data_IF_405087746374
#
_entry.id   IF_405087746374
#
_cell.length_a   1.000
_cell.length_b   1.000
_cell.length_c   1.000
_cell.angle_alpha   90.00
_cell.angle_beta   90.00
_cell.angle_gamma   90.00
#
_symmetry.space_group_name_H-M   'P 1'
#
loop_
_entity.id
_entity.type
_entity.pdbx_description
1 polymer ?
#
# COMPACT_ATOMS: atom_id res chain seq x y z
N UNK A 1 72.09 -6.98 6.25
CA UNK A 1 71.30 -6.68 7.14
C UNK A 1 70.07 -5.78 6.31
N UNK A 2 69.00 -6.33 6.17
CA UNK A 2 68.11 -5.78 5.41
C UNK A 2 67.09 -5.73 6.35
N UNK A 3 66.34 -4.66 6.59
CA UNK A 3 65.26 -4.56 7.73
C UNK A 3 63.93 -4.56 6.43
N UNK A 4 62.69 -5.92 6.72
CA UNK A 4 62.09 -6.01 5.94
C UNK A 4 60.80 -4.84 7.09
N UNK A 5 60.30 -3.97 6.28
CA UNK A 5 59.14 -3.64 7.47
C UNK A 5 57.85 -4.00 6.48
N UNK A 6 57.37 -4.93 7.38
CA UNK A 6 55.80 -5.25 6.83
C UNK A 6 55.08 -4.38 6.95
N UNK A 7 54.21 -3.48 6.23
CA UNK A 7 52.99 -2.72 6.66
C UNK A 7 51.95 -3.91 6.43
N UNK A 8 51.33 -4.03 7.68
CA UNK A 8 50.05 -4.83 8.15
C UNK A 8 48.71 -3.84 8.08
N UNK A 9 48.24 -4.05 6.52
CA UNK A 9 47.16 -3.31 6.32
C UNK A 9 46.14 -3.71 7.24
N UNK A 10 46.04 -2.78 7.94
CA UNK A 10 44.47 -2.78 8.77
C UNK A 10 42.90 -2.86 8.00
N UNK A 11 42.75 -4.55 7.11
CA UNK A 11 41.53 -4.51 6.58
C UNK A 11 40.56 -4.55 8.07
N UNK A 12 39.48 -3.11 8.03
CA UNK A 12 39.04 -2.93 9.09
C UNK A 12 37.68 -4.09 8.24
N UNK A 13 37.82 -4.74 9.02
CA UNK A 13 36.35 -5.97 8.41
C UNK A 13 35.37 -6.10 9.21
N UNK A 14 34.65 -4.26 8.99
CA UNK A 14 33.91 -4.23 9.47
C UNK A 14 32.62 -5.12 8.84
N UNK A 15 31.82 -6.12 9.13
CA UNK A 15 30.41 -6.28 8.20
C UNK A 15 29.76 -5.11 8.95
N UNK A 16 28.94 -4.24 7.59
CA UNK A 16 28.32 -3.42 7.36
C UNK A 16 27.16 -4.09 8.99
N UNK A 17 26.96 -3.01 9.90
CA UNK A 17 26.16 -3.01 10.69
C UNK A 17 24.68 -3.45 10.08
N UNK A 18 24.22 -4.42 9.96
CA UNK A 18 22.43 -4.80 9.45
C UNK A 18 21.77 -4.88 10.93
N UNK A 19 21.12 -3.74 10.22
CA UNK A 19 19.67 -2.82 11.30
C UNK A 19 19.22 -4.13 11.37
N UNK A 20 18.55 -4.27 12.59
CA UNK A 20 17.19 -5.24 13.03
C UNK A 20 16.04 -5.11 12.27
N UNK A 21 14.93 -5.73 12.52
CA UNK A 21 13.81 -5.04 11.51
C UNK A 21 13.26 -3.36 11.68
N UNK A 22 13.07 -3.51 13.44
CA UNK A 22 12.44 -2.07 13.95
C UNK A 22 13.75 -0.89 14.04
N UNK A 23 15.09 -0.91 13.78
CA UNK A 23 15.91 -0.20 13.32
C UNK A 23 16.03 0.09 11.84
N UNK A 24 15.65 -0.86 10.77
CA UNK A 24 15.92 -0.43 9.26
C UNK A 24 14.65 0.09 8.75
N UNK A 25 13.00 -0.31 9.77
CA UNK A 25 12.02 0.38 9.76
C UNK A 25 12.70 2.40 10.50
N UNK A 26 13.11 2.65 11.03
CA UNK A 26 13.81 4.33 12.14
C UNK A 26 14.31 4.38 10.38
N UNK A 27 14.93 4.13 9.86
CA UNK A 27 16.38 4.10 8.91
C UNK A 27 15.37 4.53 7.83
N UNK A 28 14.58 3.70 7.65
CA UNK A 28 13.61 4.01 6.54
C UNK A 28 12.68 5.34 6.66
N UNK A 29 12.52 5.54 8.23
CA UNK A 29 11.83 6.87 7.98
C UNK A 29 12.78 7.82 8.09
N UNK A 30 14.06 8.05 8.96
CA UNK A 30 14.74 8.81 9.10
C UNK A 30 15.06 9.10 7.39
N UNK A 31 15.30 8.70 6.67
CA UNK A 31 15.70 8.85 5.32
C UNK A 31 15.00 9.69 4.54
N UNK A 32 13.39 9.35 4.76
CA UNK A 32 12.42 9.90 4.10
C UNK A 32 12.00 11.04 4.67
N UNK A 33 11.61 11.62 5.96
CA UNK A 33 11.75 12.71 6.41
C UNK A 33 12.73 13.90 6.16
N UNK A 34 14.51 13.42 5.54
CA UNK A 34 15.23 14.00 5.51
C UNK A 34 14.98 14.34 4.07
N UNK A 35 14.07 13.76 3.10
CA UNK A 35 14.06 14.01 1.60
C UNK A 35 12.05 13.54 1.49
N UNK A 36 11.76 14.90 1.88
CA UNK A 36 10.08 15.13 1.36
C UNK A 36 10.24 15.65 0.07
N UNK A 37 8.76 14.83 -0.23
CA UNK A 37 8.36 14.98 -2.06
C UNK A 37 6.97 14.86 -1.78
N UNK A 38 6.20 15.15 -2.86
CA UNK A 38 4.73 15.27 -3.03
C UNK A 38 4.52 15.58 -4.87
N UNK A 39 3.42 15.03 -5.12
CA UNK A 39 3.25 15.16 -6.24
C UNK A 39 2.44 16.34 -6.49
N UNK A 40 1.67 16.85 -5.96
CA UNK A 40 0.80 17.80 -5.85
C UNK A 40 0.67 19.23 -4.38
N UNK A 41 0.87 18.56 -3.50
CA UNK A 41 1.25 19.02 -2.45
C UNK A 41 1.49 17.85 -1.07
N UNK A 42 1.66 18.29 0.06
CA UNK A 42 2.05 17.62 0.89
C UNK A 42 0.82 16.97 1.66
N UNK A 43 -0.50 17.11 1.40
CA UNK A 43 -1.84 16.35 1.97
C UNK A 43 -1.76 15.39 0.63
N UNK A 44 -1.21 15.23 -0.34
CA UNK A 44 -1.73 14.55 -1.50
C UNK A 44 -1.22 12.88 -1.10
N UNK A 45 -1.72 12.06 -1.89
CA UNK A 45 -2.10 10.81 -1.81
C UNK A 45 -0.36 10.23 -1.49
N UNK A 46 0.30 10.63 -1.99
CA UNK A 46 1.82 10.46 -2.05
C UNK A 46 2.18 10.21 -0.51
N UNK A 47 1.92 11.07 0.27
CA UNK A 47 2.29 11.52 1.73
C UNK A 47 0.90 10.32 2.08
N UNK A 48 -0.20 10.65 1.72
CA UNK A 48 -1.33 9.91 2.49
C UNK A 48 -0.86 7.96 3.12
N UNK A 49 -0.12 8.21 1.43
CA UNK A 49 0.08 6.37 1.55
C UNK A 49 1.18 6.29 2.47
N UNK A 50 2.53 7.16 2.20
CA UNK A 50 3.41 7.43 3.19
C UNK A 50 3.55 7.21 4.78
N UNK A 51 2.27 8.38 5.22
CA UNK A 51 1.94 8.36 6.60
C UNK A 51 1.15 6.91 6.90
N UNK A 52 0.43 6.55 5.82
CA UNK A 52 -0.10 4.76 6.74
C UNK A 52 0.80 4.25 6.86
N UNK A 53 1.98 3.94 6.13
CA UNK A 53 3.09 2.96 6.65
C UNK A 53 3.61 3.36 7.92
N UNK A 54 3.59 4.97 8.22
CA UNK A 54 4.36 5.57 9.27
C UNK A 54 3.37 5.17 10.37
N UNK A 55 2.06 5.43 10.33
CA UNK A 55 1.03 5.38 11.61
C UNK A 55 0.73 3.63 12.11
N UNK A 56 1.23 2.41 11.06
CA UNK A 56 1.15 1.24 10.79
C UNK A 56 2.73 1.25 11.88
N UNK A 57 3.53 1.48 11.51
CA UNK A 57 5.16 0.69 11.87
C UNK A 57 4.84 1.81 13.42
N UNK A 58 4.11 2.88 14.16
CA UNK A 58 3.75 3.66 15.30
C UNK A 58 3.05 2.40 15.81
N UNK A 59 1.97 1.87 15.51
CA UNK A 59 1.04 0.57 15.65
C UNK A 59 1.51 -0.13 16.29
N UNK A 60 2.71 -1.09 15.56
CA UNK A 60 3.70 -1.59 16.07
C UNK A 60 4.50 -2.07 16.55
N UNK A 61 4.97 -0.80 17.00
CA UNK A 61 6.11 -0.55 17.85
C UNK A 61 6.45 0.24 19.14
N UNK A 62 5.21 1.39 18.84
CA UNK A 62 5.11 2.32 20.07
C UNK A 62 6.14 3.33 19.89
N UNK A 63 6.89 3.00 18.75
CA UNK A 63 7.86 4.03 18.79
C UNK A 63 8.18 5.60 18.64
N UNK A 64 8.16 6.21 19.67
CA UNK A 64 8.11 7.81 19.76
C UNK A 64 8.05 8.74 18.22
N UNK A 65 9.33 7.69 17.61
CA UNK A 65 9.98 8.68 16.54
C UNK A 65 8.80 8.36 15.31
N UNK A 66 8.21 7.57 15.00
CA UNK A 66 7.27 7.43 14.19
C UNK A 66 5.79 8.27 14.51
N UNK A 67 5.34 8.63 15.91
CA UNK A 67 4.54 9.50 16.33
C UNK A 67 4.79 11.34 16.28
N UNK A 68 6.31 11.32 16.29
CA UNK A 68 6.17 12.95 16.12
C UNK A 68 6.60 12.76 14.56
N UNK A 69 6.94 12.00 13.96
CA UNK A 69 6.64 12.55 12.33
C UNK A 69 5.06 12.56 11.74
N UNK A 70 4.07 12.01 12.68
CA UNK A 70 2.60 11.88 12.21
C UNK A 70 2.84 13.26 12.92
N UNK A 71 2.65 13.87 14.01
CA UNK A 71 2.25 14.65 14.35
C UNK A 71 3.01 16.11 14.24
N UNK A 72 4.30 16.25 13.51
CA UNK A 72 4.78 16.95 13.10
C UNK A 72 4.05 17.23 11.71
N UNK A 73 3.76 15.77 10.80
CA UNK A 73 3.21 16.66 9.67
C UNK A 73 1.69 16.72 9.65
N UNK A 74 0.86 16.49 10.38
CA UNK A 74 -0.62 16.54 10.90
C UNK A 74 -0.43 18.07 11.27
N UNK A 75 0.19 18.36 12.04
CA UNK A 75 0.38 20.38 12.15
C UNK A 75 0.82 21.39 10.94
N UNK A 76 1.84 20.81 10.45
CA UNK A 76 2.43 21.00 9.44
C UNK A 76 1.58 21.29 8.10
N UNK A 77 0.15 20.41 8.18
CA UNK A 77 -0.61 20.24 7.17
C UNK A 77 -2.20 21.17 7.33
N UNK A 78 -2.00 21.77 9.25
CA UNK A 78 -3.34 22.24 9.75
C UNK A 78 -4.34 21.48 9.53
N UNK A 79 -3.78 19.96 9.85
CA UNK A 79 -5.28 18.56 10.15
C UNK A 79 -5.77 18.87 8.20
N UNK A 80 -5.66 19.54 6.93
CA UNK A 80 -6.19 19.56 6.46
C UNK A 80 -5.95 18.60 5.38
N UNK A 81 -7.31 18.09 4.80
CA UNK A 81 -6.80 17.00 3.24
C UNK A 81 -6.29 17.86 2.41
N UNK A 82 -6.48 16.72 1.04
CA UNK A 82 -5.98 17.73 0.01
C UNK A 82 -7.78 18.55 -0.57
N UNK A 83 -7.55 19.29 -1.49
CA UNK A 83 -8.73 19.95 -2.07
C UNK A 83 -9.93 19.38 -2.98
N UNK A 84 -9.59 18.15 -3.47
CA UNK A 84 -10.27 18.15 -4.55
C UNK A 84 -11.16 17.04 -3.61
N UNK A 85 -12.64 17.21 -3.35
CA UNK A 85 -13.39 16.70 -2.63
C UNK A 85 -13.78 15.13 -3.69
N UNK A 86 -13.97 15.30 -4.91
CA UNK A 86 -14.62 13.72 -5.96
C UNK A 86 -13.41 13.18 -6.04
N UNK A 87 -12.08 12.99 -5.33
CA UNK A 87 -10.86 12.92 -5.87
C UNK A 87 -10.46 11.74 -4.99
N UNK A 88 -10.52 10.42 -5.04
CA UNK A 88 -10.48 9.61 -3.93
C UNK A 88 -9.17 9.59 -3.16
N UNK A 89 -7.97 9.95 -3.50
CA UNK A 89 -6.08 10.32 -3.42
C UNK A 89 -5.97 11.07 -2.34
N UNK A 90 -7.10 12.07 -2.27
CA UNK A 90 -7.17 13.40 -1.59
C UNK A 90 -7.80 13.13 -0.06
N UNK A 91 -8.46 12.03 0.12
CA UNK A 91 -8.87 11.82 1.33
C UNK A 91 -7.77 10.57 2.65
N UNK A 92 -7.28 10.10 1.44
CA UNK A 92 -5.55 9.20 1.89
C UNK A 92 -4.62 9.57 3.20
N UNK A 93 -4.49 11.43 2.96
CA UNK A 93 -3.97 11.53 4.33
C UNK A 93 -4.55 11.77 5.60
N UNK A 94 -5.88 11.23 5.14
CA UNK A 94 -6.49 11.63 6.59
C UNK A 94 -6.78 10.52 7.46
N UNK A 95 -6.53 9.50 7.12
CA UNK A 95 -6.31 7.87 7.63
C UNK A 95 -5.48 8.30 8.80
N UNK A 96 -4.20 8.98 8.71
CA UNK A 96 -3.01 9.69 9.73
C UNK A 96 -4.02 10.22 10.86
N UNK A 97 -4.70 11.51 9.95
CA UNK A 97 -5.68 12.54 11.12
C UNK A 97 -6.77 11.75 12.24
N UNK A 98 -7.56 10.56 11.57
CA UNK A 98 -7.82 9.82 12.02
C UNK A 98 -7.42 8.64 12.98
N UNK A 99 -6.14 8.32 12.77
CA UNK A 99 -5.20 7.54 13.83
C UNK A 99 -4.82 8.33 14.72
N UNK A 100 -4.56 9.64 14.88
CA UNK A 100 -3.88 10.71 15.63
C UNK A 100 -4.96 10.56 17.18
N UNK A 101 -6.25 10.78 16.45
CA UNK A 101 -7.50 11.09 17.41
C UNK A 101 -7.55 10.13 17.86
N UNK A 102 -7.96 8.89 17.36
CA UNK A 102 -8.05 7.29 17.80
C UNK A 102 -7.16 7.22 19.24
N UNK A 103 -5.63 7.71 19.15
CA UNK A 103 -4.89 7.44 20.42
C UNK A 103 -4.68 8.18 20.68
N UNK A 104 -5.68 9.23 20.72
CA UNK A 104 -5.46 10.56 22.08
C UNK A 104 -4.41 11.82 22.06
N UNK A 105 -4.27 11.37 20.92
CA UNK A 105 -3.23 12.89 20.82
C UNK A 105 -3.90 14.39 20.83
N UNK A 106 -3.52 15.72 22.04
CA UNK A 106 -3.84 16.63 21.83
C UNK A 106 -4.29 17.80 21.05
N UNK A 107 -5.32 18.55 20.50
CA UNK A 107 -5.79 19.01 19.38
C UNK A 107 -5.63 18.76 18.52
N UNK A 108 -5.80 17.47 18.04
CA UNK A 108 -6.75 17.39 16.37
C UNK A 108 -8.38 17.73 16.08
N UNK A 109 -7.84 18.42 14.97
CA UNK A 109 -8.50 19.05 14.28
C UNK A 109 -9.25 17.68 13.26
N UNK A 110 -10.45 17.35 13.49
CA UNK A 110 -11.11 16.98 12.38
C UNK A 110 -12.42 17.42 11.62
N UNK A 111 -12.78 18.74 11.65
CA UNK A 111 -13.71 19.65 10.96
C UNK A 111 -12.95 19.48 9.61
N UNK A 112 -11.98 19.23 9.05
CA UNK A 112 -12.02 19.14 7.32
C UNK A 112 -11.99 17.85 6.63
N UNK A 113 -11.31 16.87 7.74
CA UNK A 113 -11.69 15.52 7.62
C UNK A 113 -13.04 15.40 7.26
N UNK A 114 -14.26 15.88 8.39
CA UNK A 114 -15.59 15.36 8.13
C UNK A 114 -16.06 16.50 6.91
N UNK A 115 -15.69 17.14 6.50
CA UNK A 115 -16.45 18.11 5.67
C UNK A 115 -15.91 17.31 4.26
N UNK A 116 -14.76 16.93 4.17
CA UNK A 116 -14.23 16.30 2.62
C UNK A 116 -15.25 14.77 2.51
N UNK A 117 -15.02 14.01 3.67
CA UNK A 117 -15.69 12.64 3.34
C UNK A 117 -17.47 13.21 3.23
N UNK A 118 -18.04 14.39 3.91
CA UNK A 118 -19.44 14.48 3.51
C UNK A 118 -19.39 14.87 1.75
N UNK A 119 -18.35 15.44 1.25
CA UNK A 119 -19.10 16.03 0.37
C UNK A 119 -18.60 15.09 -0.72
N UNK A 120 -17.17 14.02 -0.57
CA UNK A 120 -16.87 12.80 -1.64
C UNK A 120 -18.19 12.02 -1.45
N UNK A 121 -18.64 11.56 -0.54
CA UNK A 121 -19.68 10.69 -0.67
C UNK A 121 -20.88 11.32 -0.59
N UNK A 122 -21.52 12.79 -1.20
CA UNK A 122 -22.61 13.32 -1.02
C UNK A 122 -22.70 14.29 -1.44
N UNK A 123 -22.20 15.01 -2.00
CA UNK A 123 -22.16 16.08 -3.26
C UNK A 123 -22.48 15.57 -4.63
N UNK A 124 -23.35 16.25 -4.77
CA UNK A 124 -24.16 15.83 -6.38
C UNK A 124 -22.47 15.70 -7.62
N UNK A 125 -22.63 14.57 -8.20
CA UNK A 125 -21.71 14.75 -9.29
C UNK A 125 -22.38 13.65 -10.17
N UNK A 126 -22.62 13.94 -11.72
CA UNK A 126 -22.14 12.88 -12.81
C UNK A 126 -21.25 11.15 -12.11
N UNK A 127 -20.35 11.36 -11.96
CA UNK A 127 -19.40 9.45 -11.49
C UNK A 127 -20.40 9.09 -10.27
N UNK A 128 -21.05 9.92 -9.49
CA UNK A 128 -21.86 9.25 -8.08
C UNK A 128 -23.24 8.16 -8.78
N UNK A 129 -23.28 8.46 -9.85
CA UNK A 129 -24.50 7.93 -10.77
C UNK A 129 -24.02 6.75 -11.55
N UNK A 130 -22.47 6.72 -12.00
CA UNK A 130 -22.16 5.44 -13.16
C UNK A 130 -22.64 6.33 -14.09
N UNK A 131 -21.88 5.81 -15.18
CA UNK A 131 -22.16 6.04 -16.77
C UNK A 131 -22.54 4.16 -17.38
N UNK A 132 -23.24 3.95 -17.98
CA UNK A 132 -23.36 2.77 -18.90
C UNK A 132 -21.98 2.20 -20.06
N UNK A 133 -22.19 1.16 -19.65
CA UNK A 133 -21.07 0.57 -20.07
C UNK A 133 -21.31 0.70 -21.89
N UNK A 134 -22.11 -0.10 -22.77
CA UNK A 134 -22.46 0.19 -23.94
C UNK A 134 -22.72 1.68 -25.09
N UNK A 135 -22.41 2.50 -24.13
CA UNK A 135 -22.62 3.92 -24.54
C UNK A 135 -20.98 5.17 -24.54
N UNK A 136 -19.53 3.85 -24.37
CA UNK A 136 -18.32 4.93 -24.28
C UNK A 136 -18.16 5.16 -25.35
N UNK A 137 -17.55 6.44 -25.71
CA UNK A 137 -17.11 6.83 -26.65
C UNK A 137 -15.22 6.73 -26.66
N UNK A 138 -14.66 6.14 -27.93
CA UNK A 138 -13.53 5.45 -28.24
C UNK A 138 -12.15 6.34 -27.95
N UNK A 139 -12.50 7.42 -28.19
CA UNK A 139 -11.77 9.03 -28.22
C UNK A 139 -11.47 9.23 -27.23
N UNK A 140 -10.60 8.94 -26.22
CA UNK A 140 -9.68 9.26 -25.40
C UNK A 140 -10.18 10.92 -24.62
N UNK A 141 -10.40 10.71 -23.35
CA UNK A 141 -11.01 11.38 -22.29
C UNK A 141 -12.47 11.21 -21.36
N UNK A 142 -12.61 10.79 -20.71
CA UNK A 142 -13.30 10.25 -19.54
C UNK A 142 -12.86 9.04 -18.53
N UNK A 143 -12.12 8.52 -18.24
CA UNK A 143 -11.79 7.62 -17.69
C UNK A 143 -12.94 7.46 -16.21
N UNK A 144 -13.34 8.53 -16.03
CA UNK A 144 -14.46 8.97 -14.48
C UNK A 144 -15.84 8.27 -14.59
N UNK A 145 -15.89 7.11 -15.52
CA UNK A 145 -17.21 6.53 -15.37
C UNK A 145 -17.96 6.02 -14.50
N UNK A 146 -17.47 5.94 -13.19
CA UNK A 146 -17.71 5.67 -11.78
C UNK A 146 -17.15 6.88 -10.88
N UNK A 147 -17.18 6.63 -9.47
CA UNK A 147 -16.50 7.43 -8.27
C UNK A 147 -15.00 6.98 -8.34
N UNK A 148 -14.83 5.99 -8.40
CA UNK A 148 -13.22 5.10 -8.25
C UNK A 148 -13.39 4.46 -9.47
N UNK A 149 -12.63 5.32 -10.21
CA UNK A 149 -12.60 4.26 -11.83
C UNK A 149 -10.98 4.09 -12.12
N UNK A 150 -10.30 3.72 -10.93
CA UNK A 150 -9.13 3.45 -11.09
C UNK A 150 -9.05 2.00 -9.76
N UNK A 151 -8.24 1.56 -10.14
CA UNK A 151 -7.87 0.33 -8.48
C UNK A 151 -7.03 1.14 -7.70
N UNK A 152 -6.14 2.16 -7.73
CA UNK A 152 -5.29 2.73 -7.23
C UNK A 152 -6.44 3.50 -5.93
N UNK A 153 -7.68 3.79 -6.03
CA UNK A 153 -8.84 4.53 -5.10
C UNK A 153 -9.32 3.53 -4.21
N UNK A 154 -8.96 2.18 -4.28
CA UNK A 154 -9.60 1.32 -3.46
C UNK A 154 -8.51 1.39 -2.18
N UNK A 155 -7.09 1.84 -2.39
CA UNK A 155 -6.59 1.93 -1.12
C UNK A 155 -6.46 3.64 -0.06
N UNK A 156 -7.00 4.49 -1.27
CA UNK A 156 -6.95 6.01 -1.19
C UNK A 156 -8.26 6.47 -0.09
N UNK A 157 -9.25 5.32 -0.30
CA UNK A 157 -10.72 6.35 0.41
C UNK A 157 -11.07 5.19 1.29
N UNK A 158 -11.26 3.85 1.08
CA UNK A 158 -12.03 2.69 1.67
C UNK A 158 -11.66 2.45 2.99
N UNK A 159 -10.22 2.08 3.13
CA UNK A 159 -9.51 2.48 4.42
C UNK A 159 -9.71 3.49 5.62
N UNK A 160 -9.94 4.88 4.87
CA UNK A 160 -10.51 5.98 5.65
C UNK A 160 -11.70 6.07 5.63
N UNK A 161 -12.93 5.74 5.23
CA UNK A 161 -13.92 5.59 5.15
C UNK A 161 -14.21 4.53 6.45
N UNK A 162 -13.68 3.59 6.35
CA UNK A 162 -14.21 2.43 7.66
C UNK A 162 -13.62 3.01 9.20
N UNK A 163 -11.95 3.39 8.92
CA UNK A 163 -11.59 4.27 10.03
C UNK A 163 -12.72 5.37 10.79
N UNK A 164 -13.56 6.25 9.87
CA UNK A 164 -14.62 7.35 10.03
C UNK A 164 -15.66 6.94 10.68
N UNK A 165 -16.05 5.92 9.64
CA UNK A 165 -17.45 4.96 10.19
C UNK A 165 -17.13 4.73 11.97
N UNK A 166 -16.10 4.22 11.92
CA UNK A 166 -15.77 3.81 13.25
C UNK A 166 -15.97 4.86 14.43
N UNK A 167 -15.56 5.73 14.03
CA UNK A 167 -15.06 7.39 14.69
C UNK A 167 -16.55 7.72 15.20
N UNK A 168 -17.36 7.88 13.83
CA UNK A 168 -19.70 8.43 13.78
C UNK A 168 -19.76 7.67 14.86
N UNK A 169 -19.51 6.37 14.86
CA UNK A 169 -20.58 4.85 15.22
C UNK A 169 -21.48 4.74 14.12
N UNK A 170 -21.33 5.01 13.19
CA UNK A 170 -22.86 4.92 12.03
C UNK A 170 -22.27 4.31 10.61
N UNK A 171 -22.44 3.21 10.37
CA UNK A 171 -22.05 2.14 9.26
C UNK A 171 -23.22 3.05 8.13
N UNK A 172 -23.67 3.72 7.77
CA UNK A 172 -24.14 4.78 6.55
C UNK A 172 -23.09 4.60 5.83
N UNK A 173 -21.44 4.85 6.31
CA UNK A 173 -20.45 5.57 5.72
C UNK A 173 -20.17 4.19 5.16
N UNK A 174 -20.26 2.89 5.44
CA UNK A 174 -19.68 1.86 5.64
C UNK A 174 -20.81 1.13 3.88
N UNK A 175 -21.94 1.55 4.28
CA UNK A 175 -23.06 1.33 3.00
C UNK A 175 -22.68 2.50 1.73
N UNK A 176 -22.42 2.83 1.96
CA UNK A 176 -21.93 4.43 0.24
C UNK A 176 -20.42 3.90 -0.05
N UNK A 177 -19.83 3.66 1.15
CA UNK A 177 -18.45 3.10 0.74
C UNK A 177 -18.76 1.37 -0.51
N UNK A 178 -19.36 0.68 0.25
CA UNK A 178 -19.78 -0.77 -0.60
C UNK A 178 -19.74 -0.22 -1.92
N UNK A 179 -21.25 0.86 -2.20
CA UNK A 179 -21.73 0.75 -3.40
C UNK A 179 -20.79 1.07 -4.49
N UNK A 180 -19.54 2.05 -4.21
CA UNK A 180 -18.87 2.41 -4.47
C UNK A 180 -17.61 1.61 -4.74
N UNK A 181 -17.22 0.95 -4.09
CA UNK A 181 -16.53 -0.37 -3.95
C UNK A 181 -17.25 -1.51 -5.32
N UNK A 182 -18.50 -2.12 -4.89
CA UNK A 182 -18.32 -2.91 -6.38
C UNK A 182 -18.86 -2.21 -7.34
N UNK A 183 -18.52 -1.01 -7.61
CA UNK A 183 -18.67 -0.09 -9.08
C UNK A 183 -17.07 -0.48 -9.68
N UNK A 184 -16.12 -0.37 -8.71
CA UNK A 184 -15.08 -0.72 -8.82
C UNK A 184 -14.54 -2.15 -9.41
N UNK A 185 -15.02 -2.97 -8.18
CA UNK A 185 -14.94 -4.34 -8.26
C UNK A 185 -15.60 -4.72 -9.48
N UNK A 186 -16.67 -4.59 -10.13
CA UNK A 186 -17.47 -5.02 -11.35
C UNK A 186 -16.87 -4.44 -12.33
N UNK A 187 -16.32 -3.17 -12.69
CA UNK A 187 -15.74 -2.41 -13.91
C UNK A 187 -14.34 -2.85 -14.06
N UNK A 188 -13.37 -3.54 -13.02
CA UNK A 188 -11.79 -3.59 -13.17
C UNK A 188 -11.62 -4.72 -12.55
N UNK A 189 -12.18 -5.79 -11.82
CA UNK A 189 -11.50 -6.91 -11.23
C UNK A 189 -11.92 -8.23 -12.31
N UNK A 190 -10.85 -8.41 -13.04
CA UNK A 190 -10.68 -9.76 -13.69
C UNK A 190 -10.92 -10.70 -13.02
N UNK A 191 -12.70 -11.33 -13.09
CA UNK A 191 -12.49 -13.03 -12.32
C UNK A 191 -11.80 -14.07 -13.24
N UNK A 192 -11.42 -13.46 -14.51
CA UNK A 192 -10.38 -15.33 -14.82
C UNK A 192 -9.10 -15.30 -14.07
N UNK A 193 -8.17 -14.17 -14.01
CA UNK A 193 -6.88 -13.40 -14.10
C UNK A 193 -6.93 -13.14 -12.30
N UNK A 194 -8.03 -12.65 -11.50
CA UNK A 194 -8.20 -12.48 -10.03
C UNK A 194 -7.41 -11.49 -9.84
N UNK A 195 -7.21 -10.44 -10.70
CA UNK A 195 -6.23 -9.25 -10.29
C UNK A 195 -7.21 -8.10 -10.98
N UNK A 196 -6.83 -7.09 -10.32
CA UNK A 196 -7.33 -5.86 -10.80
C UNK A 196 -6.95 -5.03 -12.17
N UNK A 197 -7.61 -4.31 -13.26
CA UNK A 197 -7.20 -3.83 -14.50
C UNK A 197 -6.74 -2.71 -13.67
N UNK A 198 -5.97 -1.44 -14.00
CA UNK A 198 -5.38 -0.25 -13.54
C UNK A 198 -7.20 0.64 -13.57
N UNK A 199 -7.56 1.02 -14.80
CA UNK A 199 -8.53 1.27 -15.21
C UNK A 199 -9.32 0.56 -16.73
N UNK A 200 -10.02 1.29 -17.55
CA UNK A 200 -11.19 0.70 -18.51
C UNK A 200 -9.95 0.67 -20.21
N UNK A 201 -8.95 1.44 -19.57
CA UNK A 201 -7.67 1.22 -21.04
C UNK A 201 -7.07 -0.69 -20.58
N UNK A 202 -6.83 -0.95 -19.80
CA UNK A 202 -6.63 -2.38 -19.86
C UNK A 202 -7.64 -3.79 -19.70
N UNK A 203 -8.72 -2.90 -19.82
CA UNK A 203 -9.98 -4.01 -20.12
C UNK A 203 -9.79 -4.39 -21.21
N UNK A 204 -9.61 -5.55 -21.69
CA UNK A 204 -9.68 -6.72 -23.14
C UNK A 204 -11.16 -6.54 -23.29
N UNK A 205 -11.17 -6.31 -24.77
CA UNK A 205 -12.62 -6.28 -25.37
C UNK A 205 -12.40 -7.25 -26.59
N UNK A 206 -10.98 -8.13 -26.82
CA UNK A 206 -11.25 -8.94 -27.89
C UNK A 206 -10.80 -8.70 -29.32
N UNK A 207 -10.41 -7.04 -29.38
CA UNK A 207 -10.24 -6.68 -30.51
C UNK A 207 -8.73 -5.87 -30.54
N UNK A 208 -8.20 -5.27 -31.48
CA UNK A 208 -6.89 -5.12 -32.14
C UNK A 208 -6.59 -3.83 -31.19
N UNK A 209 -7.32 -3.36 -30.10
CA UNK A 209 -7.14 -2.27 -29.65
C UNK A 209 -6.62 -2.56 -28.50
N UNK A 210 -6.71 -3.76 -27.66
CA UNK A 210 -6.71 -4.12 -26.36
C UNK A 210 -5.00 -4.22 -26.12
N UNK A 211 -4.71 -3.36 -24.87
CA UNK A 211 -3.27 -3.59 -24.33
C UNK A 211 -3.27 -4.47 -24.02
N UNK A 212 -1.62 -5.05 -24.63
CA UNK A 212 -0.99 -5.93 -23.63
C UNK A 212 0.46 -6.42 -23.54
N UNK A 213 0.55 -6.90 -22.99
CA UNK A 213 2.26 -7.07 -22.27
C UNK A 213 2.75 -7.90 -24.06
N UNK A 214 4.01 -7.61 -23.84
CA UNK A 214 5.24 -7.92 -24.64
C UNK A 214 4.89 -9.26 -25.28
N UNK A 215 4.77 -10.26 -24.12
CA UNK A 215 4.50 -11.80 -24.31
C UNK A 215 2.87 -11.86 -24.79
N UNK A 216 2.06 -10.87 -24.78
CA UNK A 216 0.57 -11.02 -25.20
C UNK A 216 -0.17 -11.39 -24.07
N UNK A 217 0.32 -11.35 -22.79
CA UNK A 217 -0.48 -11.85 -22.13
C UNK A 217 -1.39 -10.19 -21.55
N UNK A 218 -2.68 -9.80 -20.68
CA UNK A 218 -3.29 -8.73 -20.01
C UNK A 218 -2.30 -8.08 -19.13
N UNK A 219 -2.21 -6.72 -19.08
CA UNK A 219 -1.58 -6.20 -17.91
C UNK A 219 -2.19 -6.00 -17.00
N UNK A 220 -1.50 -5.89 -15.97
CA UNK A 220 -1.82 -5.75 -14.43
C UNK A 220 -0.79 -5.82 -13.70
N UNK A 221 -0.85 -4.19 -13.34
CA UNK A 221 0.54 -3.80 -12.44
C UNK A 221 0.33 -3.98 -10.90
N UNK A 222 1.48 -4.12 -10.89
CA UNK A 222 1.82 -4.47 -8.93
C UNK A 222 1.59 -3.92 -8.15
N UNK A 223 1.67 -2.68 -8.36
CA UNK A 223 1.22 -1.68 -7.74
C UNK A 223 -0.10 -1.20 -7.50
N UNK A 224 -0.47 -1.35 -8.83
CA UNK A 224 -1.83 -0.99 -9.20
C UNK A 224 -2.88 -1.91 -7.42
N UNK A 225 -2.17 -3.32 -8.15
CA UNK A 225 -2.82 -4.46 -7.23
C UNK A 225 -2.81 -4.13 -5.77
N UNK A 226 -1.27 -3.88 -4.94
CA UNK A 226 -0.56 -3.58 -4.03
C UNK A 226 -1.55 -2.35 -3.33
N UNK A 227 -2.09 -1.83 -4.27
CA UNK A 227 -3.52 -1.22 -3.55
C UNK A 227 -4.39 -1.82 -2.88
N UNK A 228 -5.02 -2.33 -4.07
CA UNK A 228 -6.03 -3.09 -3.81
C UNK A 228 -5.76 -3.70 -2.68
N UNK A 229 -4.82 -4.76 -2.71
CA UNK A 229 -4.68 -6.07 -1.33
C UNK A 229 -4.22 -4.97 -0.44
N UNK A 230 -3.19 -4.40 0.06
CA UNK A 230 -2.54 -3.47 1.22
C UNK A 230 -4.48 -2.60 1.86
N UNK A 231 -5.30 -2.41 0.78
CA UNK A 231 -6.43 -1.52 0.63
C UNK A 231 -7.16 -2.59 1.97
N UNK A 232 -7.54 -3.52 0.97
CA UNK A 232 -8.68 -4.44 1.85
C UNK A 232 -7.89 -4.61 3.27
N UNK A 233 -6.43 -5.23 3.56
CA UNK A 233 -6.07 -5.28 4.44
C UNK A 233 -6.53 -4.19 5.83
N UNK A 234 -6.14 -3.15 5.25
CA UNK A 234 -6.63 -2.06 6.45
C UNK A 234 -8.02 -1.50 6.57
N UNK A 235 -8.96 -2.35 5.94
CA UNK A 235 -10.19 -2.10 5.25
C UNK A 235 -10.96 -3.33 6.70
N UNK A 236 -10.50 -4.03 6.21
CA UNK A 236 -11.08 -5.50 7.21
C UNK A 236 -10.48 -5.15 8.56
N UNK A 237 -9.29 -4.70 9.06
CA UNK A 237 -8.94 -4.53 10.44
C UNK A 237 -9.46 -3.09 11.00
N UNK A 238 -10.46 -2.60 10.40
CA UNK A 238 -11.33 -1.41 10.63
C UNK A 238 -13.02 -1.55 10.71
N UNK A 239 -13.17 -2.44 9.45
CA UNK A 239 -14.26 -2.70 9.74
C UNK A 239 -14.99 -3.74 10.53
N UNK A 240 -15.98 -3.26 11.12
CA UNK A 240 -17.02 -4.15 12.20
C UNK A 240 -17.00 -5.72 11.71
N UNK A 241 -16.74 -6.69 12.44
CA UNK A 241 -16.74 -7.85 12.54
C UNK A 241 -18.28 -8.16 11.57
N UNK A 242 -19.51 -7.89 12.47
CA UNK A 242 -20.23 -8.24 12.03
C UNK A 242 -21.44 -7.45 10.72
N UNK A 243 -20.70 -6.28 10.21
CA UNK A 243 -20.91 -5.90 8.83
C UNK A 243 -21.35 -6.39 7.59
N UNK A 244 -22.41 -6.03 7.04
CA UNK A 244 -23.52 -6.76 6.06
C UNK A 244 -22.56 -7.60 5.30
N UNK A 245 -21.78 -6.29 4.57
CA UNK A 245 -21.08 -6.78 3.44
C UNK A 245 -19.58 -7.25 3.57
N UNK A 246 -19.04 -7.92 5.03
CA UNK A 246 -18.14 -8.16 5.18
C UNK A 246 -17.51 -9.20 4.39
N UNK A 247 -18.27 -10.35 4.32
CA UNK A 247 -17.91 -11.66 3.30
C UNK A 247 -17.52 -10.86 2.09
N UNK A 248 -18.12 -10.32 1.36
CA UNK A 248 -17.12 -10.00 0.47
C UNK A 248 -15.92 -9.38 0.26
N UNK A 249 -15.60 -8.73 1.27
CA UNK A 249 -14.30 -8.17 1.23
C UNK A 249 -13.45 -9.47 1.94
N UNK A 250 -13.65 -10.79 2.68
CA UNK A 250 -13.07 -11.24 2.93
C UNK A 250 -12.37 -12.65 2.02
N UNK A 251 -13.78 -12.70 1.01
CA UNK A 251 -13.39 -13.49 -0.09
C UNK A 251 -12.94 -12.85 -1.08
N UNK A 252 -12.90 -11.81 -1.18
CA UNK A 252 -12.17 -10.34 -2.50
C UNK A 252 -10.23 -10.75 -2.30
N UNK A 253 -10.36 -10.23 -0.65
CA UNK A 253 -8.99 -10.98 -0.07
C UNK A 253 -8.11 -12.19 -0.39
N UNK A 254 -9.06 -13.03 0.05
CA UNK A 254 -8.19 -14.64 -0.10
C UNK A 254 -7.82 -15.04 -1.78
N UNK A 255 -9.21 -14.25 -2.67
CA UNK A 255 -8.93 -14.42 -3.76
C UNK A 255 -7.46 -13.85 -4.69
N UNK A 256 -7.38 -13.07 -3.93
CA UNK A 256 -6.50 -12.30 -4.60
C UNK A 256 -4.76 -12.34 -3.99
N UNK A 257 -4.69 -13.31 -2.67
CA UNK A 257 -3.82 -13.22 -1.76
C UNK A 257 -3.46 -14.98 -2.56
N UNK A 258 -4.36 -15.76 -2.71
CA UNK A 258 -4.02 -16.94 -3.79
C UNK A 258 -3.03 -16.78 -5.04
N UNK A 259 -4.00 -15.87 -5.57
CA UNK A 259 -3.05 -15.20 -6.79
C UNK A 259 -1.87 -14.79 -7.18
N UNK A 260 -1.93 -13.97 -5.94
CA UNK A 260 -0.61 -13.15 -5.50
C UNK A 260 0.44 -13.51 -5.23
N UNK A 261 0.73 -14.56 -4.65
CA UNK A 261 1.50 -16.21 -4.29
C UNK A 261 1.75 -16.72 -5.09
N UNK A 262 0.57 -17.30 -6.38
CA UNK A 262 1.12 -18.25 -7.17
C UNK A 262 2.35 -17.39 -8.38
N UNK A 263 1.65 -16.15 -8.03
CA UNK A 263 2.67 -15.32 -9.54
C UNK A 263 4.15 -14.61 -8.96
N UNK A 264 4.43 -14.99 -7.38
CA UNK A 264 5.49 -14.41 -6.77
C UNK A 264 6.49 -14.87 -7.87
N UNK A 265 7.30 -13.93 -8.05
CA UNK A 265 8.71 -14.55 -8.68
C UNK A 265 9.84 -15.30 -8.33
N UNK A 266 10.67 -16.09 -8.37
CA UNK A 266 11.41 -16.77 -7.27
C UNK A 266 12.69 -16.06 -6.62
N UNK A 267 13.10 -14.95 -6.65
CA UNK A 267 13.46 -13.75 -6.15
C UNK A 267 12.61 -13.13 -4.65
N UNK A 268 11.82 -13.30 -5.26
CA UNK A 268 10.78 -13.08 -3.81
C UNK A 268 10.06 -11.33 -4.40
N UNK A 269 10.60 -10.63 -5.04
CA UNK A 269 9.92 -9.08 -6.06
C UNK A 269 9.11 -9.47 -7.27
N UNK A 270 8.10 -8.69 -6.73
CA UNK A 270 7.06 -9.04 -7.73
C UNK A 270 7.79 -7.85 -8.96
N UNK A 271 7.85 -8.09 -10.17
CA UNK A 271 7.75 -7.11 -10.98
C UNK A 271 6.84 -6.04 -11.40
N UNK A 272 7.20 -4.79 -11.97
CA UNK A 272 6.10 -3.68 -12.38
C UNK A 272 5.09 -4.44 -12.94
N UNK A 273 4.96 -5.27 -13.90
CA UNK A 273 4.18 -6.05 -14.60
C UNK A 273 4.06 -7.76 -14.06
N UNK A 274 2.69 -7.73 -13.41
CA UNK A 274 2.34 -9.50 -12.55
C UNK A 274 2.42 -10.13 -13.49
N UNK A 275 2.39 -10.40 -15.27
CA UNK A 275 1.98 -11.24 -15.99
C UNK A 275 2.66 -11.35 -17.14
N UNK A 276 3.81 -10.38 -17.11
CA UNK A 276 4.86 -10.58 -17.86
C UNK A 276 6.41 -9.76 -17.10
N UNK A 277 7.06 -10.82 -15.88
CA UNK A 277 7.88 -10.31 -14.96
C UNK A 277 9.19 -9.91 -15.78
N UNK A 278 8.97 -11.27 -16.76
CA UNK A 278 10.34 -11.22 -17.72
C UNK A 278 10.89 -9.75 -18.28
N UNK A 279 9.97 -8.62 -18.71
CA UNK A 279 10.03 -7.48 -19.16
C UNK A 279 11.07 -6.74 -17.88
N UNK A 280 11.26 -7.31 -17.05
CA UNK A 280 12.05 -6.32 -16.21
C UNK A 280 12.83 -7.09 -15.18
N UNK A 281 14.36 -6.88 -15.63
CA UNK A 281 15.64 -7.17 -15.01
C UNK A 281 15.44 -7.64 -13.87
N UNK A 282 14.98 -6.68 -12.98
CA UNK A 282 15.00 -6.60 -11.56
C UNK A 282 13.37 -6.50 -10.68
N UNK A 283 13.24 -6.64 -9.48
CA UNK A 283 12.09 -7.03 -9.00
C UNK A 283 11.60 -5.38 -8.38
N UNK A 284 10.33 -5.17 -8.20
CA UNK A 284 9.80 -3.86 -7.77
C UNK A 284 9.28 -3.61 -5.94
N UNK A 285 9.88 -2.86 -5.98
CA UNK A 285 9.92 -2.63 -4.06
C UNK A 285 8.50 -2.31 -3.59
N UNK A 286 7.69 -0.95 -4.15
CA UNK A 286 6.60 -0.83 -3.40
C UNK A 286 5.24 -1.71 -3.58
N UNK A 287 4.99 -2.11 -4.67
CA UNK A 287 4.30 -3.26 -5.08
C UNK A 287 4.38 -4.37 -4.07
N UNK A 288 5.80 -4.99 -4.35
CA UNK A 288 6.36 -5.53 -3.24
C UNK A 288 5.91 -5.96 -1.64
N UNK A 289 5.99 -4.59 -1.16
CA UNK A 289 5.87 -3.76 -0.07
C UNK A 289 4.46 -4.28 0.50
N UNK A 290 3.34 -3.79 -0.26
CA UNK A 290 1.94 -3.87 -0.20
C UNK A 290 1.26 -5.24 -0.13
N UNK A 291 2.06 -6.27 -1.18
CA UNK A 291 1.70 -7.77 -0.96
C UNK A 291 2.25 -8.30 0.19
N UNK A 292 3.51 -8.35 0.59
CA UNK A 292 4.35 -8.19 1.88
C UNK A 292 3.35 -7.94 3.05
N UNK A 293 2.99 -6.78 3.24
CA UNK A 293 1.88 -6.10 4.09
C UNK A 293 0.55 -6.90 4.43
N UNK A 294 -0.02 -6.92 3.09
CA UNK A 294 -1.04 -7.64 3.26
C UNK A 294 -1.29 -9.28 3.47
N UNK A 295 -0.45 -9.84 3.11
CA UNK A 295 -0.22 -11.39 2.94
C UNK A 295 0.14 -11.76 4.72
N UNK A 296 0.73 -11.37 5.00
CA UNK A 296 1.67 -10.91 7.00
C UNK A 296 0.90 -10.66 7.86
N UNK A 297 -0.13 -8.96 7.26
CA UNK A 297 -1.29 -9.37 7.89
C UNK A 297 -2.82 -10.45 8.15
N UNK A 298 -2.31 -10.72 6.81
CA UNK A 298 -3.71 -12.09 6.88
C UNK A 298 -3.41 -13.51 7.74
N UNK A 299 -1.75 -13.83 7.96
CA UNK A 299 -1.74 -14.29 8.81
C UNK A 299 -1.44 -13.81 10.03
N UNK A 300 -1.05 -12.97 10.51
CA UNK A 300 -1.49 -12.71 11.79
C UNK A 300 -2.79 -12.30 12.10
N UNK A 301 -3.94 -12.07 11.47
CA UNK A 301 -5.19 -11.91 11.58
C UNK A 301 -6.14 -13.48 11.86
N UNK A 302 -5.12 -14.54 11.54
CA UNK A 302 -5.79 -15.79 10.80
C UNK A 302 -7.01 -15.65 10.04
N UNK A 303 -6.45 -14.92 8.55
CA UNK A 303 -7.33 -15.04 7.76
C UNK A 303 -6.61 -16.23 6.86
N UNK A 304 -5.41 -16.31 6.76
CA UNK A 304 -4.37 -16.92 5.75
C UNK A 304 -4.04 -18.07 6.74
N UNK A 305 -3.13 -19.44 6.14
CA UNK A 305 -2.68 -20.21 6.62
C UNK A 305 -1.48 -19.89 6.74
N UNK A 306 -0.97 -19.75 7.94
CA UNK A 306 0.55 -19.79 8.20
C UNK A 306 1.46 -20.59 7.30
N UNK A 307 1.08 -21.89 7.66
CA UNK A 307 2.15 -22.60 6.60
C UNK A 307 2.33 -22.56 5.39
N UNK A 308 0.96 -22.12 4.85
CA UNK A 308 1.02 -21.74 3.42
C UNK A 308 1.69 -20.44 2.75
N UNK A 309 1.48 -19.85 3.86
CA UNK A 309 1.60 -18.46 3.18
C UNK A 309 3.15 -17.50 3.90
N UNK A 310 3.46 -18.06 4.91
CA UNK A 310 4.70 -17.59 5.59
C UNK A 310 6.29 -17.30 4.31
N UNK A 311 6.50 -18.72 4.10
CA UNK A 311 7.55 -18.72 3.22
C UNK A 311 7.63 -17.88 1.78
N UNK A 312 6.50 -17.29 1.46
CA UNK A 312 6.06 -16.00 0.39
C UNK A 312 6.24 -14.99 0.99
N UNK A 313 6.18 -14.28 2.15
CA UNK A 313 6.35 -13.51 2.78
C UNK A 313 7.37 -13.34 3.47
N UNK A 314 8.51 -14.40 4.03
CA UNK A 314 9.45 -13.88 4.59
C UNK A 314 10.37 -14.03 3.43
N UNK A 315 10.36 -14.73 2.50
CA UNK A 315 11.16 -14.20 1.11
C UNK A 315 11.00 -12.90 0.43
N UNK A 316 10.04 -12.60 0.27
CA UNK A 316 9.91 -11.02 -0.05
C UNK A 316 10.18 -9.90 1.37
N UNK A 317 10.29 -10.43 2.16
CA UNK A 317 10.44 -9.35 3.54
C UNK A 317 12.26 -9.51 2.88
N UNK A 318 12.68 -10.65 3.14
CA UNK A 318 14.45 -10.92 2.86
C UNK A 318 14.34 -9.85 1.47
N UNK A 319 14.19 -9.66 0.63
CA UNK A 319 14.73 -9.32 -0.76
C UNK A 319 14.19 -7.49 -0.39
N UNK A 320 12.80 -7.55 -0.03
CA UNK A 320 12.96 -5.37 0.65
C UNK A 320 13.61 -5.68 1.22
N UNK A 321 14.54 -5.83 2.16
CA UNK A 321 15.42 -5.50 3.15
C UNK A 321 16.60 -5.16 2.23
N UNK A 322 16.97 -6.04 1.07
CA UNK A 322 18.38 -6.02 0.49
C UNK A 322 17.91 -4.96 -0.58
N UNK A 323 16.98 -3.93 -0.75
CA UNK A 323 17.25 -3.12 -1.50
C UNK A 323 16.87 -1.57 -0.85
N UNK A 324 16.79 -1.63 0.53
CA UNK A 324 17.67 -0.41 1.60
C UNK A 324 18.81 -0.74 1.51
N UNK A 325 19.07 0.91 1.09
CA UNK A 325 20.63 1.49 1.21
C UNK A 325 21.28 1.53 2.97
N UNK A 326 22.38 1.89 2.76
CA UNK A 326 23.07 1.86 4.37
C UNK A 326 22.74 3.23 4.66
N UNK A 327 22.32 4.05 4.26
CA UNK A 327 21.70 5.46 4.93
C UNK A 327 20.05 5.36 4.72
N UNK A 328 18.89 4.56 5.15
CA UNK A 328 18.13 4.18 4.80
C UNK A 328 17.06 4.34 3.47
N UNK A 329 17.89 4.87 2.76
CA UNK A 329 16.50 4.72 1.54
C UNK A 329 16.38 3.94 1.13
N UNK A 330 15.03 3.72 0.77
CA UNK A 330 14.11 2.21 -0.04
C UNK A 330 14.59 2.52 -1.61
N UNK A 331 15.16 1.78 -1.79
CA UNK A 331 15.65 2.18 -3.60
C UNK A 331 14.74 0.81 -4.18
N UNK A 332 14.63 0.76 -5.60
CA UNK A 332 14.20 0.02 -6.74
C UNK A 332 12.45 0.29 -6.58
N UNK A 333 12.01 1.44 -6.37
CA UNK A 333 10.50 2.17 -6.57
C UNK A 333 10.38 2.46 -7.55
N UNK A 334 9.44 2.14 -8.41
CA UNK A 334 8.99 2.60 -10.01
C UNK A 334 8.14 4.13 -8.96
N UNK A 335 9.05 5.13 -10.05
CA UNK A 335 7.92 6.76 -9.84
C UNK A 335 6.35 6.72 -10.40
N UNK A 336 6.24 7.86 -9.72
CA UNK A 336 4.72 7.58 -10.19
C UNK A 336 4.30 7.40 -11.56
N UNK A 337 2.95 6.40 -11.60
CA UNK A 337 2.26 5.70 -13.21
C UNK A 337 0.70 5.09 -12.91
N UNK A 338 0.74 5.17 -13.87
CA UNK A 338 -0.72 4.10 -13.93
C UNK A 338 -0.80 2.88 -14.78
N UNK A 339 0.58 2.08 -14.88
CA UNK A 339 1.23 0.98 -15.48
C UNK A 339 2.14 0.66 -15.02
N UNK A 340 2.75 -0.01 -15.68
CA UNK A 340 4.16 -0.65 -15.11
C UNK A 340 4.99 0.02 -16.37
N UNK A 341 6.37 -0.07 -15.29
CA UNK A 341 7.30 0.80 -16.07
C UNK A 341 8.80 0.55 -15.29
N UNK A 342 10.04 0.78 -15.24
CA UNK A 342 11.18 0.57 -14.67
C UNK A 342 11.32 1.15 -13.64
N UNK A 343 12.00 0.67 -13.22
CA UNK A 343 12.69 1.00 -11.55
C UNK A 343 13.97 1.11 -12.20
N UNK A 344 14.68 1.78 -10.72
CA UNK A 344 16.34 1.13 -10.42
C UNK A 344 16.67 1.43 -9.11
N UNK A 345 17.98 1.08 -9.10
CA UNK A 345 18.46 0.78 -7.62
C UNK A 345 18.68 2.28 -6.98
N UNK A 346 18.46 3.45 -8.07
CA UNK A 346 18.52 4.96 -6.90
C UNK A 346 16.78 5.36 -6.79
N UNK A 347 15.93 4.54 -7.70
CA UNK A 347 14.64 5.54 -7.64
C UNK A 347 13.98 4.83 -6.34
N UNK A 348 13.49 6.28 -5.48
CA UNK A 348 12.42 5.97 -4.43
C UNK A 348 11.27 7.14 -4.10
N UNK A 349 10.29 6.89 -3.53
CA UNK A 349 9.39 7.35 -3.16
C UNK A 349 8.80 6.94 -1.95
N UNK A 350 8.18 8.21 -1.73
CA UNK A 350 7.34 8.61 -0.15
C UNK A 350 6.68 7.20 0.28
N UNK A 351 5.88 7.04 -0.81
CA UNK A 351 4.52 6.16 -0.97
C UNK A 351 5.04 4.41 -1.01
N UNK A 352 7.14 4.17 -1.25
CA UNK A 352 7.69 3.57 -1.36
C UNK A 352 8.36 2.87 -0.02
N UNK A 353 8.33 4.09 0.73
CA UNK A 353 8.99 3.83 2.21
C UNK A 353 7.84 3.66 2.85
N UNK A 354 6.90 4.31 2.81
CA UNK A 354 5.46 3.93 3.04
C UNK A 354 5.06 2.51 2.94
N UNK A 355 5.00 1.62 2.02
CA UNK A 355 4.97 0.18 1.51
C UNK A 355 5.94 -0.81 2.67
N UNK A 356 7.12 0.28 2.56
CA UNK A 356 8.16 -0.72 3.10
C UNK A 356 7.84 -0.78 4.90
N UNK A 357 7.52 0.34 5.62
CA UNK A 357 6.92 0.39 7.07
C UNK A 357 5.74 -0.60 7.11
N UNK A 358 4.29 -0.65 6.43
CA UNK A 358 3.52 -1.12 6.33
C UNK A 358 4.20 -2.89 6.16
N UNK A 359 4.99 -3.25 5.58
CA UNK A 359 5.55 -4.64 5.62
C UNK A 359 6.26 -5.14 7.05
N UNK A 360 7.15 -3.90 6.77
CA UNK A 360 7.95 -4.15 8.41
C UNK A 360 6.90 -4.19 9.95
N UNK A 361 5.95 -3.85 9.80
CA UNK A 361 5.15 -3.46 10.79
C UNK A 361 3.99 -4.58 11.27
N UNK A 362 4.07 -5.62 10.38
CA UNK A 362 3.38 -6.84 10.07
C UNK A 362 4.39 -8.00 10.53
N UNK A 363 5.21 -7.56 9.85
CA UNK A 363 6.75 -9.14 10.12
C UNK A 363 6.93 -8.97 11.46
N UNK A 364 7.58 -7.31 11.90
CA UNK A 364 7.64 -7.55 13.49
C UNK A 364 6.21 -8.25 14.48
N UNK A 365 5.40 -8.46 14.28
CA UNK A 365 4.03 -9.04 15.18
C UNK A 365 3.84 -10.69 14.31
N UNK A 366 4.22 -11.24 13.38
CA UNK A 366 4.76 -12.18 12.83
C UNK A 366 5.77 -13.02 13.86
N UNK A 367 6.71 -12.16 13.41
CA UNK A 367 7.68 -12.78 14.84
C UNK A 367 7.61 -12.86 16.57
N UNK A 368 7.06 -11.69 16.86
CA UNK A 368 6.51 -11.81 18.10
C UNK A 368 5.45 -13.50 18.53
N UNK A 369 4.49 -13.49 17.87
CA UNK A 369 3.73 -14.48 17.53
C UNK A 369 4.66 -16.28 17.77
N UNK A 370 6.08 -15.94 16.90
CA UNK A 370 6.42 -17.38 17.07
C UNK A 370 7.27 -17.20 18.34
N UNK A 371 8.06 -16.37 18.62
CA UNK A 371 8.43 -16.34 20.28
C UNK A 371 7.62 -16.80 20.89
N UNK A 372 6.48 -16.81 21.32
CA UNK A 372 5.15 -16.70 22.60
C UNK A 372 5.19 -18.54 21.96
N UNK A 373 4.91 -18.82 20.81
CA UNK A 373 4.60 -20.15 20.60
C UNK A 373 5.75 -21.41 21.09
N UNK A 374 7.23 -20.67 20.84
CA UNK A 374 7.76 -21.80 21.06
C UNK A 374 8.41 -21.68 23.13
N UNK A 375 7.67 -20.64 23.29
CA UNK A 375 7.91 -20.78 24.99
C UNK A 375 6.76 -21.72 25.44
N UNK A 376 5.80 -21.73 24.94
CA UNK A 376 5.42 -22.18 25.51
C UNK A 376 5.12 -24.45 25.27
N UNK A 377 6.26 -24.75 24.73
CA UNK A 377 6.64 -25.83 23.73
C UNK A 377 8.14 -26.54 25.17
N UNK A 378 8.51 -25.30 25.52
CA UNK A 378 9.55 -26.22 25.95
C UNK A 378 9.23 -26.36 27.83
#
# INVERSE_FOLDING_TARGET
>A
MAIFVCFESCQSNTAPHQWNDKEAMVMALKWQEAHPIFARGPSDWTNGAYYTGVYKAHQSTNDSFFLDALTQMAVRNEWKPWERFFHADDLAITASYLYLKRIGVEGVNLAPTDTIIQQHLYKPCDWRSGKPMDGFDIDFYEQQVILWWWCDALFMSPPVLAMYAKEKNDLSYLDEMHKYYVQTYDLLFDQEQKLFARDTRFIWRGDSTDIKESNGNKVFWSRGNGWVFGGLALLLENMPSNYAHRQFYEELYKTMAVRLTEIQPEDGLWRTSLLCPESFDHGEVSGTGFFTFALTWGINNGMLDRVMYEPAVRKAWTALRECQKADGMVGWVQNIGGSPEPANHDSWQNYGTGAFLLAGSEILKLDASTEDGQMVHN
#
